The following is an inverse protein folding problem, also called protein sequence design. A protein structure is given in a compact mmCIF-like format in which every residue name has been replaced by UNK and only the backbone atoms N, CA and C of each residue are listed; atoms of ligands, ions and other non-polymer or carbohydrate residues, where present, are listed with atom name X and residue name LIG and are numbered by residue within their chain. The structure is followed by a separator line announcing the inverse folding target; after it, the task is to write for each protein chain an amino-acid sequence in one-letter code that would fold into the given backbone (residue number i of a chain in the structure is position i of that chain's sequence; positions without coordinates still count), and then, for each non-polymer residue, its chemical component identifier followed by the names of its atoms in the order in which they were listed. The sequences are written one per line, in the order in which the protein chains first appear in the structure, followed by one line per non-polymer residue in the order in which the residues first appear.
data_IF_142855857803
#
_entry.id   IF_142855857803
#
_cell.length_a   1.000
_cell.length_b   1.000
_cell.length_c   1.000
_cell.angle_alpha   90.00
_cell.angle_beta   90.00
_cell.angle_gamma   90.00
#
_symmetry.space_group_name_H-M   'P 1'
#
loop_
_entity.id
_entity.type
_entity.pdbx_description
1 polymer ?
#
# COMPACT_ATOMS: atom_id res chain seq x y z
N UNK A 1 7.43 -3.48 -11.53
CA UNK A 1 7.73 -1.88 -10.42
C UNK A 1 9.08 -2.20 -9.98
N UNK A 2 10.24 -1.80 -10.70
CA UNK A 2 11.64 -1.78 -10.52
C UNK A 2 12.20 -0.19 -10.73
N UNK A 3 11.43 0.53 -10.28
CA UNK A 3 11.96 2.57 -10.54
C UNK A 3 12.35 2.78 -9.11
N UNK A 4 13.78 3.64 -9.03
CA UNK A 4 14.35 3.95 -7.89
C UNK A 4 12.98 4.66 -7.33
N UNK A 5 12.21 5.14 -7.63
CA UNK A 5 11.18 5.99 -6.89
C UNK A 5 10.55 4.99 -6.21
N UNK A 6 10.16 3.49 -6.04
CA UNK A 6 9.62 2.91 -5.63
C UNK A 6 9.93 3.24 -3.95
N UNK A 7 11.25 3.02 -3.93
CA UNK A 7 12.10 3.08 -2.60
C UNK A 7 11.70 4.65 -1.84
N UNK A 8 11.31 5.49 -2.09
CA UNK A 8 10.92 6.74 -1.33
C UNK A 8 9.71 6.24 -0.26
N UNK A 9 10.14 7.19 0.71
CA UNK A 9 8.86 6.30 1.84
C UNK A 9 7.77 7.00 1.63
N UNK A 10 7.54 8.29 1.08
CA UNK A 10 6.04 8.99 0.53
C UNK A 10 5.40 8.59 -0.34
N UNK A 11 6.28 7.11 -1.26
CA UNK A 11 6.12 6.72 -2.77
C UNK A 11 4.88 5.54 -1.87
N UNK A 12 5.62 5.22 -0.94
CA UNK A 12 4.85 3.53 -0.32
C UNK A 12 3.89 4.14 0.13
N UNK A 13 3.47 4.80 0.68
CA UNK A 13 1.99 5.58 1.17
C UNK A 13 0.94 6.14 -0.05
N UNK A 14 1.39 6.36 -1.30
CA UNK A 14 0.95 7.28 -2.32
C UNK A 14 0.60 5.83 -2.97
N UNK A 15 1.46 4.24 -3.19
CA UNK A 15 0.79 3.47 -3.30
C UNK A 15 -0.04 2.55 -2.71
N UNK A 16 -0.38 2.80 -1.41
CA UNK A 16 -1.22 2.17 -0.93
C UNK A 16 -2.33 2.87 -0.33
N UNK A 17 -2.66 4.11 -0.51
CA UNK A 17 -4.02 4.60 -0.50
C UNK A 17 -4.59 4.94 -1.86
N UNK A 18 -3.94 5.32 -2.76
CA UNK A 18 -4.78 5.88 -3.55
C UNK A 18 -5.59 4.92 -3.99
N UNK A 19 -7.19 5.83 -4.14
CA UNK A 19 -8.18 5.05 -4.30
C UNK A 19 -7.96 4.11 -5.94
N UNK A 20 -7.65 4.59 -6.82
CA UNK A 20 -7.14 3.80 -8.08
C UNK A 20 -6.03 4.61 -8.65
N UNK A 21 -5.41 3.37 -9.54
CA UNK A 21 -3.64 3.70 -9.78
C UNK A 21 -3.68 3.15 -10.78
N UNK A 22 -3.46 3.95 -12.03
CA UNK A 22 -2.63 3.87 -13.11
C UNK A 22 -1.59 3.53 -13.43
N UNK A 23 -0.69 2.55 -14.07
CA UNK A 23 0.48 1.87 -14.30
C UNK A 23 1.11 2.57 -15.75
N UNK A 24 1.81 3.01 -16.09
CA UNK A 24 2.33 2.93 -17.56
C UNK A 24 3.56 2.78 -17.74
N UNK A 25 3.24 1.66 -18.15
CA UNK A 25 4.71 0.67 -18.99
C UNK A 25 4.99 1.33 -20.44
N UNK A 26 6.49 1.02 -20.59
CA UNK A 26 6.71 0.87 -22.11
C UNK A 26 6.28 0.59 -23.12
N UNK A 27 4.76 -0.47 -22.79
CA UNK A 27 4.39 -1.37 -23.98
C UNK A 27 2.98 -1.75 -23.51
N UNK A 28 2.44 -1.27 -22.05
CA UNK A 28 1.13 -1.16 -21.75
C UNK A 28 0.99 -0.33 -20.61
N UNK A 29 -0.60 -0.26 -20.26
CA UNK A 29 -1.05 0.55 -19.68
C UNK A 29 -1.79 -0.56 -18.45
N UNK A 30 -1.96 -0.44 -17.32
CA UNK A 30 -2.19 -1.68 -16.36
C UNK A 30 -2.93 -0.44 -15.09
N UNK A 31 -4.22 -0.76 -14.83
CA UNK A 31 -4.61 -0.29 -13.37
C UNK A 31 -5.22 -1.17 -12.34
N UNK A 32 -5.06 -0.65 -10.95
CA UNK A 32 -5.08 -1.50 -9.96
C UNK A 32 -5.92 -0.53 -9.11
N UNK A 33 -7.17 -0.73 -8.50
CA UNK A 33 -8.03 -0.69 -7.45
C UNK A 33 -7.75 -1.64 -6.14
N UNK A 34 -8.82 -1.63 -4.95
CA UNK A 34 -8.96 -2.24 -3.58
C UNK A 34 -10.09 -4.06 -4.10
N UNK A 35 -10.42 -3.31 -5.55
CA UNK A 35 -11.47 -4.47 -5.92
C UNK A 35 -11.35 -5.04 -7.54
N UNK A 36 -10.64 -4.62 -8.28
CA UNK A 36 -10.12 -4.65 -9.69
C UNK A 36 -8.68 -4.36 -10.06
N UNK A 37 -8.03 -5.30 -10.70
CA UNK A 37 -6.96 -4.89 -11.25
C UNK A 37 -7.33 -5.60 -12.91
N UNK A 38 -6.12 -4.60 -13.35
CA UNK A 38 -6.44 -5.12 -15.61
C UNK A 38 -5.64 -4.35 -16.34
N UNK A 39 -5.11 -4.93 -17.18
CA UNK A 39 -4.45 -4.13 -18.37
C UNK A 39 -5.30 -3.83 -19.62
N UNK A 40 -4.43 -3.17 -20.44
CA UNK A 40 -4.72 -2.68 -21.77
C UNK A 40 -5.52 -3.84 -22.16
N UNK A 41 -5.26 -4.97 -22.53
CA UNK A 41 -5.15 -6.26 -23.22
C UNK A 41 -5.41 -7.20 -21.99
N UNK A 42 -7.18 -7.62 -21.92
CA UNK A 42 -7.19 -8.51 -20.68
C UNK A 42 -7.38 -9.76 -21.12
N UNK A 43 -6.76 -10.97 -20.97
CA UNK A 43 -6.75 -12.27 -21.34
C UNK A 43 -7.87 -13.00 -20.77
N UNK A 44 -8.88 -12.07 -20.40
CA UNK A 44 -10.22 -12.75 -19.23
C UNK A 44 -9.68 -13.32 -18.27
N UNK A 45 -8.70 -13.29 -17.23
CA UNK A 45 -8.08 -13.77 -16.50
C UNK A 45 -8.23 -12.69 -15.22
N UNK A 46 -9.15 -13.24 -14.01
CA UNK A 46 -9.42 -12.20 -13.13
C UNK A 46 -7.81 -11.91 -11.90
N UNK A 47 -7.53 -10.65 -11.93
CA UNK A 47 -5.63 -10.15 -11.73
C UNK A 47 -6.98 -10.17 -10.37
N UNK A 48 -6.17 -10.83 -9.15
CA UNK A 48 -6.20 -10.61 -7.67
C UNK A 48 -5.53 -8.97 -8.04
N UNK A 49 -6.31 -7.68 -7.16
CA UNK A 49 -5.46 -6.48 -7.00
C UNK A 49 -5.02 -6.61 -6.11
N UNK A 50 -2.87 -5.80 -6.40
CA UNK A 50 -1.85 -6.15 -5.83
C UNK A 50 -2.35 -5.42 -4.21
N UNK A 51 -2.93 -4.31 -4.25
CA UNK A 51 -3.14 -3.28 -2.93
C UNK A 51 -3.88 -4.27 -1.58
N UNK A 52 -4.45 -5.69 -2.49
CA UNK A 52 -5.42 -6.00 -0.96
C UNK A 52 -4.68 -6.36 -0.01
N UNK A 53 -3.26 -7.45 -0.67
CA UNK A 53 -2.85 -7.77 0.00
C UNK A 53 -1.96 -6.82 1.49
N UNK A 54 -2.48 -5.58 1.33
CA UNK A 54 -1.99 -4.52 2.47
C UNK A 54 -3.07 -4.30 3.45
N UNK A 55 -4.63 -4.75 2.87
CA UNK A 55 -5.81 -4.89 4.11
C UNK A 55 -6.29 -6.36 4.24
N UNK A 56 -5.87 -7.45 4.30
CA UNK A 56 -6.02 -8.48 4.28
C UNK A 56 -6.12 -9.47 6.25
N UNK A 57 -5.27 -8.92 6.60
CA UNK A 57 -4.83 -9.30 7.55
C UNK A 57 -4.61 -8.94 8.95
N UNK A 58 -5.45 -7.59 9.28
CA UNK A 58 -4.68 -6.72 10.41
C UNK A 58 -3.42 -6.66 10.46
N UNK A 59 -3.09 -7.67 12.06
CA UNK A 59 -1.42 -6.99 12.69
C UNK A 59 -0.82 -7.54 11.62
N UNK A 60 -0.86 -8.86 10.37
CA UNK A 60 -0.25 -9.41 9.61
C UNK A 60 0.33 -8.56 8.56
N UNK A 61 -0.76 -7.79 8.16
CA UNK A 61 -0.23 -6.31 7.02
C UNK A 61 0.18 -5.52 7.27
N UNK A 62 -0.53 -4.83 8.64
CA UNK A 62 0.64 -4.24 9.84
C UNK A 62 1.99 -4.45 9.55
N UNK A 63 2.06 -5.35 9.96
CA UNK A 63 3.90 -6.00 10.15
C UNK A 63 4.39 -5.31 8.99
N UNK A 64 4.13 -6.50 7.70
CA UNK A 64 4.19 -6.07 6.74
C UNK A 64 4.69 -4.53 5.84
N UNK A 65 3.56 -3.77 6.17
CA UNK A 65 3.98 -2.57 6.21
C UNK A 65 4.94 -1.60 6.43
N UNK A 66 5.39 -1.87 7.55
CA UNK A 66 5.81 -1.52 8.66
C UNK A 66 7.27 -1.99 7.71
N UNK A 67 7.52 -2.99 7.90
CA UNK A 67 8.55 -3.49 7.09
C UNK A 67 9.14 -2.94 5.66
N UNK A 68 8.46 -3.24 4.80
CA UNK A 68 8.00 -2.41 3.63
C UNK A 68 8.52 -0.53 3.79
N UNK A 69 8.14 -0.34 4.46
CA UNK A 69 7.96 1.67 5.25
C UNK A 69 9.83 1.85 5.45
N UNK A 70 10.28 0.85 6.00
CA UNK A 70 11.20 0.81 7.13
C UNK A 70 12.47 0.84 6.13
N UNK A 71 12.47 -0.40 5.34
CA UNK A 71 12.91 -0.56 3.97
C UNK A 71 12.95 0.69 2.68
N UNK A 72 12.36 2.23 2.96
CA UNK A 72 12.66 2.93 2.12
C UNK A 72 13.63 3.52 2.77
N UNK A 73 13.98 4.52 1.71
CA UNK A 73 14.83 5.49 1.82
C UNK A 73 13.80 6.84 2.31
N UNK A 74 14.46 7.25 3.10
CA UNK A 74 13.33 8.39 3.85
C UNK A 74 14.11 9.99 4.17
N UNK A 75 13.62 10.59 3.28
CA UNK A 75 14.25 12.38 3.22
C UNK A 75 14.60 12.78 4.42
N UNK A 76 13.85 13.22 4.91
CA UNK A 76 13.10 14.10 5.85
C UNK A 76 12.87 13.58 7.16
N UNK A 77 13.77 12.97 7.94
CA UNK A 77 13.32 12.27 9.55
C UNK A 77 12.15 13.11 9.97
N UNK A 78 11.64 14.00 10.02
CA UNK A 78 10.31 14.88 10.17
C UNK A 78 9.30 13.67 10.15
N UNK A 79 9.45 13.35 8.56
CA UNK A 79 8.08 13.22 8.19
C UNK A 79 7.56 11.34 7.98
N UNK A 80 8.63 10.68 8.60
CA UNK A 80 8.71 9.30 9.34
C UNK A 80 7.29 9.00 9.71
N UNK A 81 6.82 9.28 10.87
CA UNK A 81 5.79 9.60 11.76
C UNK A 81 4.31 9.70 11.01
N UNK A 82 4.66 10.83 10.16
CA UNK A 82 3.16 11.30 9.33
C UNK A 82 3.12 10.78 8.11
N UNK A 83 4.13 10.14 7.24
CA UNK A 83 3.77 8.94 6.27
C UNK A 83 3.19 8.05 6.66
N UNK A 84 3.62 7.26 7.95
CA UNK A 84 2.67 6.08 8.19
C UNK A 84 2.12 6.20 8.83
N UNK A 85 1.71 7.19 9.63
CA UNK A 85 -0.22 7.64 10.70
C UNK A 85 -1.03 7.18 9.77
N UNK A 86 -1.24 7.57 8.22
CA UNK A 86 -2.10 7.58 7.36
C UNK A 86 -2.15 6.10 7.04
N UNK A 87 -1.28 5.24 6.71
CA UNK A 87 -1.41 3.95 6.72
C UNK A 87 -1.97 3.42 7.85
N UNK A 88 -1.32 3.57 8.78
CA UNK A 88 -2.31 2.80 10.12
C UNK A 88 -4.44 3.28 10.32
N UNK A 89 -4.32 4.68 10.13
CA UNK A 89 -5.71 4.84 10.16
C UNK A 89 -6.53 4.21 9.21
N UNK A 90 -5.92 3.63 7.98
CA UNK A 90 -6.54 3.30 6.87
C UNK A 90 -6.43 1.84 7.28
N UNK A 91 -5.83 1.23 7.50
CA UNK A 91 -6.13 -0.35 8.40
C UNK A 91 -6.83 -0.65 9.38
N UNK A 92 -6.75 0.46 10.23
CA UNK A 92 -7.93 -0.02 11.44
C UNK A 92 -9.29 0.43 11.06
N UNK A 93 -9.24 1.16 10.28
CA UNK A 93 -10.69 1.30 9.11
C UNK A 93 -11.17 0.13 8.60
N UNK A 94 -10.75 -0.55 8.08
CA UNK A 94 -11.11 -1.66 7.21
C UNK A 94 -10.77 -3.14 7.95
N UNK A 95 -10.02 -3.35 9.10
CA UNK A 95 -9.46 -4.35 9.61
C UNK A 95 -10.49 -4.77 10.69
N UNK A 96 -11.07 -3.55 11.11
CA UNK A 96 -11.80 -3.48 12.29
C UNK A 96 -11.05 -4.45 13.24
N UNK A 97 -9.67 -3.86 13.41
CA UNK A 97 -8.50 -3.89 14.49
C UNK A 97 -8.11 -2.16 15.32
N UNK A 98 -8.60 -2.50 16.33
CA UNK A 98 -8.49 -1.01 17.23
C UNK A 98 -6.70 -1.01 17.11
N UNK A 99 -6.37 0.17 16.36
CA UNK A 99 -5.19 1.04 16.71
C UNK A 99 -4.82 1.99 17.40
N UNK A 100 -4.06 2.38 18.37
CA UNK A 100 -3.74 3.00 19.09
C UNK A 100 -2.12 3.70 19.10
N UNK A 101 -1.84 5.00 18.28
CA UNK A 101 -0.46 5.27 17.82
C UNK A 101 0.32 4.30 17.49
N UNK A 102 -0.01 3.53 16.41
CA UNK A 102 0.31 2.43 15.81
C UNK A 102 0.42 0.98 16.54
N UNK A 103 -0.29 0.90 17.37
CA UNK A 103 0.18 -0.22 18.36
C UNK A 103 -1.45 -1.11 18.07
N UNK A 104 -1.28 -2.38 17.58
CA UNK A 104 -2.33 -2.89 17.28
C UNK A 104 -3.02 -3.61 18.28
N UNK A 105 -4.19 -3.47 18.86
CA UNK A 105 -4.53 -4.80 19.83
C UNK A 105 -4.63 -6.39 19.24
N UNK A 106 -3.67 -7.36 19.97
CA UNK A 106 -4.04 -8.59 19.62
C UNK A 106 -5.13 -9.22 20.56
N UNK A 107 -5.99 -9.91 19.94
CA UNK A 107 -7.36 -10.41 19.89
C UNK A 107 -7.36 -11.29 21.06
#
# INVERSE_FOLDING_TARGET
MRSKWNWRGWILQERILSRRIAYFSKTKLSWDCLTTSGEEESLGIAVTPLRTQYFQSGIQSWRSLVEDYTACSISFDSDKLAAISGLAERLETRSNTRCFAGIFQDS
#
